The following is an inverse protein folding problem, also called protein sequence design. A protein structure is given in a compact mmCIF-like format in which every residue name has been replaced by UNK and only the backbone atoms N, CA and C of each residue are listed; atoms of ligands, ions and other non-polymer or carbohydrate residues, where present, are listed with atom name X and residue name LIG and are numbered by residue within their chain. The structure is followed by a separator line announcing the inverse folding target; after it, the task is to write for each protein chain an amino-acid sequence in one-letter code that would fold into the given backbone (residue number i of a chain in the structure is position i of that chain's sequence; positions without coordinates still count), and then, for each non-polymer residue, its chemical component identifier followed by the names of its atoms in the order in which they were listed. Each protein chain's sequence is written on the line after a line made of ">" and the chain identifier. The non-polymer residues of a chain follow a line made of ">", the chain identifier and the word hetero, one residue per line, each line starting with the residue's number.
data_IF_312076212294
#
_entry.id   IF_312076212294
#
_cell.length_a   1.000
_cell.length_b   1.000
_cell.length_c   1.000
_cell.angle_alpha   90.00
_cell.angle_beta   90.00
_cell.angle_gamma   90.00
#
_symmetry.space_group_name_H-M   'P 1'
#
loop_
_entity.id
_entity.type
_entity.pdbx_description
1 polymer ?
#
# COMPACT_ATOMS: atom_id res chain seq x y z
N UNK A 1 21.52 1.86 5.04
CA UNK A 1 20.78 1.71 6.30
C UNK A 1 20.87 3.12 6.56
N UNK A 2 22.03 3.67 7.69
CA UNK A 2 22.21 4.81 7.96
C UNK A 2 21.77 6.03 6.85
N UNK A 3 22.82 6.00 5.83
CA UNK A 3 22.40 7.25 4.61
C UNK A 3 20.95 7.19 4.47
N UNK A 4 20.18 6.44 4.00
CA UNK A 4 18.95 6.47 3.66
C UNK A 4 17.97 7.36 4.96
N UNK A 5 18.08 6.58 6.21
CA UNK A 5 17.45 7.65 7.51
C UNK A 5 17.83 8.98 7.66
N UNK A 6 18.83 9.61 7.31
CA UNK A 6 19.42 10.84 7.13
C UNK A 6 18.88 11.15 5.76
N UNK A 7 18.43 10.29 5.17
CA UNK A 7 17.75 10.82 3.69
C UNK A 7 18.51 11.15 2.12
N UNK A 8 19.68 10.24 2.59
CA UNK A 8 20.59 10.15 1.56
C UNK A 8 20.08 8.65 0.53
N UNK A 9 19.94 9.13 -0.80
CA UNK A 9 19.88 8.16 -1.69
C UNK A 9 21.38 7.17 -2.19
N UNK A 10 21.08 5.76 -1.78
CA UNK A 10 22.44 4.98 -2.02
C UNK A 10 22.51 4.69 -3.59
N UNK A 11 20.83 4.04 -4.34
CA UNK A 11 21.31 3.81 -5.96
C UNK A 11 20.09 4.13 -6.29
N UNK A 12 20.13 4.51 -7.70
CA UNK A 12 19.09 4.81 -8.94
C UNK A 12 18.77 3.59 -9.80
N UNK A 13 17.82 3.17 -10.42
CA UNK A 13 17.97 2.90 -11.89
C UNK A 13 18.08 3.73 -12.54
N UNK A 14 18.50 3.48 -13.70
CA UNK A 14 19.27 4.08 -14.84
C UNK A 14 17.57 4.28 -15.47
N UNK A 15 17.39 5.25 -16.45
CA UNK A 15 16.23 6.04 -16.72
C UNK A 15 16.06 5.05 -18.51
N UNK A 16 17.21 4.61 -18.41
CA UNK A 16 17.12 3.83 -20.27
C UNK A 16 16.36 2.35 -19.76
N UNK A 17 16.65 1.84 -18.67
CA UNK A 17 16.65 0.65 -18.23
C UNK A 17 15.47 0.25 -17.26
N UNK A 18 14.90 1.69 -17.07
CA UNK A 18 13.38 1.66 -16.58
C UNK A 18 12.41 1.23 -17.27
N UNK A 19 11.53 0.35 -17.15
CA UNK A 19 10.39 -0.11 -17.91
C UNK A 19 9.43 1.09 -18.71
N UNK A 20 8.88 0.89 -19.50
CA UNK A 20 7.60 2.05 -20.04
C UNK A 20 7.09 2.84 -18.58
N UNK A 21 5.96 1.96 -18.21
CA UNK A 21 4.97 2.26 -16.67
C UNK A 21 5.37 3.03 -15.56
N UNK A 22 7.45 3.05 -15.03
CA UNK A 22 8.20 3.59 -14.57
C UNK A 22 8.57 4.94 -15.02
N UNK A 23 8.35 5.16 -15.94
CA UNK A 23 9.00 6.13 -17.06
C UNK A 23 7.93 7.40 -16.73
N UNK A 24 6.83 7.03 -16.66
CA UNK A 24 5.45 7.70 -16.46
C UNK A 24 5.12 8.08 -14.82
N UNK A 25 4.38 9.13 -14.36
CA UNK A 25 4.23 9.41 -13.08
C UNK A 25 3.22 7.90 -12.65
N UNK A 26 4.29 7.33 -12.07
CA UNK A 26 3.89 6.40 -11.35
C UNK A 26 4.35 6.01 -9.80
N UNK A 27 3.30 5.40 -8.59
CA UNK A 27 3.77 5.53 -7.56
C UNK A 27 3.61 3.75 -7.44
N UNK A 28 4.65 3.34 -6.77
CA UNK A 28 5.02 1.95 -6.21
C UNK A 28 4.72 1.50 -5.05
N UNK A 29 3.42 0.90 -4.57
CA UNK A 29 2.90 0.25 -3.52
C UNK A 29 3.27 -0.82 -3.53
N UNK A 30 3.73 -1.09 -1.63
CA UNK A 30 4.01 -2.55 -1.16
C UNK A 30 3.21 -2.13 -0.41
N UNK A 31 2.51 -3.98 -0.07
CA UNK A 31 1.65 -4.04 1.33
C UNK A 31 1.81 -5.57 1.35
N UNK A 32 1.71 -5.79 2.86
CA UNK A 32 2.31 -6.89 3.75
C UNK A 32 1.64 -6.89 5.32
N UNK A 33 1.13 -7.85 5.47
CA UNK A 33 0.48 -8.26 6.65
C UNK A 33 0.86 -9.53 7.50
N UNK A 34 1.70 -8.85 9.07
CA UNK A 34 2.24 -10.08 9.36
C UNK A 34 1.25 -10.68 10.62
N UNK A 35 1.00 -12.25 10.21
CA UNK A 35 0.08 -12.93 11.42
C UNK A 35 0.72 -13.44 12.51
N UNK A 36 0.51 -13.58 13.89
CA UNK A 36 0.80 -13.99 14.60
C UNK A 36 0.67 -15.72 14.35
N UNK A 37 1.67 -16.38 15.65
CA UNK A 37 1.79 -17.94 15.17
C UNK A 37 0.24 -18.51 15.01
N UNK A 38 -0.20 -18.90 14.31
CA UNK A 38 -1.41 -19.77 14.12
C UNK A 38 -2.12 -20.45 15.26
N UNK A 39 -1.08 -21.12 16.72
CA UNK A 39 -1.72 -20.71 18.06
C UNK A 39 -1.88 -20.10 19.12
N UNK A 40 -1.68 -19.02 18.40
CA UNK A 40 -1.63 -17.73 19.32
C UNK A 40 -3.15 -17.28 18.82
N UNK A 41 -4.00 -17.05 19.56
CA UNK A 41 -5.54 -16.29 19.39
C UNK A 41 -5.49 -15.04 20.04
N UNK A 42 -4.52 -14.41 20.78
CA UNK A 42 -4.56 -13.31 21.54
C UNK A 42 -4.15 -12.17 21.24
N UNK A 43 -2.64 -12.62 20.25
CA UNK A 43 -2.22 -11.40 19.51
C UNK A 43 -2.53 -11.09 18.02
N UNK A 44 -2.76 -9.76 17.93
CA UNK A 44 -3.33 -9.20 16.80
C UNK A 44 -2.41 -8.84 15.80
N UNK A 45 -2.93 -9.52 14.15
CA UNK A 45 -1.89 -9.25 12.87
C UNK A 45 -1.51 -7.52 12.74
N UNK A 46 -0.62 -6.92 12.05
CA UNK A 46 -0.14 -5.97 12.00
C UNK A 46 0.47 -5.87 10.31
N UNK A 47 -0.36 -4.73 9.54
CA UNK A 47 -0.42 -4.66 8.62
C UNK A 47 0.59 -3.27 8.13
N UNK A 48 1.18 -3.47 7.05
CA UNK A 48 2.33 -2.58 6.43
C UNK A 48 2.07 -2.17 5.12
N UNK A 49 1.87 -0.91 5.42
CA UNK A 49 2.13 0.05 3.41
C UNK A 49 2.69 0.58 3.40
N UNK A 50 3.34 0.78 2.23
CA UNK A 50 4.06 1.53 1.98
C UNK A 50 4.33 1.98 0.41
N UNK A 51 4.57 3.48 0.20
CA UNK A 51 4.48 3.75 -1.32
C UNK A 51 5.30 4.67 -1.55
N UNK A 52 6.17 4.32 -2.71
CA UNK A 52 7.21 5.48 -3.27
C UNK A 52 6.07 7.00 -3.49
N UNK A 53 7.22 8.29 -3.33
CA UNK A 53 6.51 9.80 -3.68
C UNK A 53 7.92 10.49 -4.46
N UNK A 54 8.89 9.46 -4.75
CA UNK A 54 9.60 10.01 -5.75
C UNK A 54 9.84 9.42 -7.04
N UNK A 55 10.20 10.62 -8.33
CA UNK A 55 10.37 9.40 -9.55
C UNK A 55 11.81 8.50 -9.69
N UNK A 56 12.59 8.76 -8.80
CA UNK A 56 13.49 7.46 -8.64
C UNK A 56 13.17 6.95 -7.87
N UNK A 57 11.91 6.68 -6.85
CA UNK A 57 11.48 5.20 -6.41
C UNK A 57 12.58 4.68 -5.11
N UNK A 58 13.17 6.24 -4.89
CA UNK A 58 14.12 5.63 -3.96
C UNK A 58 13.84 5.94 -2.53
N UNK A 59 12.51 6.76 -2.32
CA UNK A 59 11.94 7.22 -0.67
C UNK A 59 10.89 6.87 -0.55
N UNK A 60 9.88 6.65 0.27
CA UNK A 60 8.94 6.12 0.33
C UNK A 60 8.02 6.70 2.38
N UNK A 61 6.84 6.84 1.52
CA UNK A 61 5.88 6.98 2.99
C UNK A 61 5.50 5.66 3.47
N UNK A 62 5.25 5.46 4.86
CA UNK A 62 4.90 4.23 5.43
C UNK A 62 3.38 4.25 6.05
N UNK A 63 2.97 3.43 6.54
CA UNK A 63 1.61 3.77 6.80
C UNK A 63 1.88 2.08 7.76
N UNK A 64 1.51 2.35 9.48
CA UNK A 64 1.20 0.70 9.92
C UNK A 64 0.71 0.62 11.00
N UNK A 65 -0.29 -0.25 10.89
CA UNK A 65 -2.03 -0.43 11.33
C UNK A 65 -1.98 -1.50 12.18
N UNK A 66 -2.20 -2.10 13.37
CA UNK A 66 -3.26 -3.32 13.73
C UNK A 66 -4.48 -3.97 13.03
N UNK A 67 -4.68 -5.03 12.77
CA UNK A 67 -5.95 -5.59 12.06
C UNK A 67 -6.63 -5.73 13.24
N UNK A 68 -7.66 -5.83 13.48
CA UNK A 68 -8.81 -6.80 14.07
C UNK A 68 -8.66 -8.38 14.06
N UNK A 69 -8.95 -8.99 15.18
CA UNK A 69 -9.00 -9.97 15.03
C UNK A 69 -9.43 -11.01 14.06
N UNK A 70 -8.96 -11.95 13.69
CA UNK A 70 -9.28 -13.22 12.15
C UNK A 70 -10.70 -13.51 12.75
N UNK A 71 -12.09 -12.69 12.31
CA UNK A 71 -13.81 -13.50 12.15
C UNK A 71 -13.34 -14.56 10.92
N UNK A 72 -13.43 -15.80 11.72
CA UNK A 72 -13.65 -17.15 11.27
C UNK A 72 -14.84 -17.20 10.36
N UNK A 73 -15.28 -16.43 9.74
CA UNK A 73 -16.73 -16.45 8.79
C UNK A 73 -16.67 -18.02 8.13
N UNK A 74 -17.73 -18.59 8.70
CA UNK A 74 -18.52 -19.42 8.63
C UNK A 74 -19.13 -19.32 7.55
N UNK A 75 -18.80 -20.20 6.21
CA UNK A 75 -19.58 -19.61 5.21
C UNK A 75 -20.18 -20.96 4.25
N UNK A 76 -21.47 -20.94 4.94
CA UNK A 76 -22.97 -22.37 4.83
C UNK A 76 -22.38 -22.43 3.01
N UNK A 77 -22.02 -24.17 3.09
CA UNK A 77 -21.78 -23.87 1.29
C UNK A 77 -20.08 -23.68 0.72
N UNK A 78 -19.73 -24.61 0.61
CA UNK A 78 -17.88 -25.05 0.35
C UNK A 78 -16.82 -24.57 0.93
N UNK A 79 -16.65 -26.05 1.50
CA UNK A 79 -15.02 -25.95 2.53
C UNK A 79 -13.85 -25.24 1.56
N UNK A 80 -14.28 -24.13 1.31
CA UNK A 80 -13.03 -23.41 1.40
C UNK A 80 -12.73 -22.22 2.46
N UNK A 81 -11.91 -22.88 3.74
CA UNK A 81 -11.39 -21.94 4.36
C UNK A 81 -10.74 -20.69 3.98
N UNK A 82 -11.43 -20.23 3.34
CA UNK A 82 -10.62 -19.22 2.57
C UNK A 82 -10.15 -18.03 4.20
N UNK A 83 -8.85 -18.46 4.29
CA UNK A 83 -7.89 -17.42 4.80
C UNK A 83 -7.39 -16.22 3.62
N UNK A 84 -8.87 -15.81 3.42
CA UNK A 84 -8.32 -14.50 2.72
C UNK A 84 -7.72 -13.49 3.72
N UNK A 85 -6.72 -13.34 3.66
CA UNK A 85 -5.09 -12.05 4.23
C UNK A 85 -6.14 -10.78 3.75
N UNK A 86 -7.12 -10.86 4.33
CA UNK A 86 -8.05 -9.25 4.13
C UNK A 86 -7.54 -8.33 5.05
N UNK A 87 -6.57 -7.60 4.09
CA UNK A 87 -6.75 -6.31 5.21
C UNK A 87 -7.28 -5.39 4.95
N UNK A 88 -7.93 -5.67 6.36
CA UNK A 88 -9.58 -5.29 6.57
C UNK A 88 -9.07 -3.36 6.71
N UNK A 89 -8.12 -2.62 6.94
CA UNK A 89 -8.40 -1.47 6.92
C UNK A 89 -7.10 -0.97 5.75
N UNK A 90 -6.62 -1.37 4.64
CA UNK A 90 -5.83 -0.80 3.34
C UNK A 90 -5.95 0.14 2.84
N UNK A 91 -7.93 0.26 3.37
CA UNK A 91 -8.34 1.63 2.46
C UNK A 91 -7.46 2.87 3.36
N UNK A 92 -7.48 2.65 4.89
CA UNK A 92 -7.29 3.98 5.49
C UNK A 92 -5.82 4.19 5.34
N UNK A 93 -5.20 2.96 5.24
CA UNK A 93 -3.98 2.90 4.79
C UNK A 93 -3.63 3.65 3.79
N UNK A 94 -4.01 3.71 2.78
CA UNK A 94 -3.89 4.50 1.69
C UNK A 94 -4.09 5.62 1.35
N UNK A 95 -5.49 5.51 2.01
CA UNK A 95 -5.65 7.00 2.23
C UNK A 95 -4.56 8.01 2.92
N UNK A 96 -4.31 7.43 4.29
CA UNK A 96 -3.68 8.33 4.77
C UNK A 96 -2.47 8.49 3.64
N UNK A 97 -2.10 7.24 2.89
CA UNK A 97 -0.51 7.57 2.16
C UNK A 97 -0.80 8.62 0.70
N UNK A 98 -2.17 9.13 0.01
CA UNK A 98 -2.14 9.60 -0.66
C UNK A 98 -2.30 10.87 -0.11
N UNK A 99 -3.13 11.05 0.46
CA UNK A 99 -3.18 12.17 1.64
C UNK A 99 -1.68 13.13 2.08
N UNK A 100 -1.02 12.47 2.42
CA UNK A 100 0.84 13.08 2.62
C UNK A 100 1.27 12.91 1.49
N UNK A 101 1.17 12.33 0.17
CA UNK A 101 1.76 12.89 -1.20
C UNK A 101 1.22 13.74 -1.56
N UNK A 102 -0.06 14.01 -1.78
CA UNK A 102 -0.59 15.48 -2.24
C UNK A 102 -0.04 16.60 -1.46
N UNK A 103 0.26 16.57 -0.08
CA UNK A 103 0.60 17.93 0.97
C UNK A 103 2.50 17.87 0.63
N UNK A 104 3.05 17.03 0.50
CA UNK A 104 4.13 17.00 -0.18
C UNK A 104 4.75 17.03 -1.41
N UNK A 105 4.09 17.03 -2.35
CA UNK A 105 3.95 17.68 -4.24
C UNK A 105 4.05 19.22 -3.94
N UNK A 106 2.79 19.50 -2.90
CA UNK A 106 2.47 20.79 -2.93
C UNK A 106 3.51 21.99 -2.55
N UNK A 107 4.40 21.79 -1.55
CA UNK A 107 5.56 22.04 -1.10
C UNK A 107 6.64 22.23 -1.72
N UNK A 108 7.03 20.95 -2.44
CA UNK A 108 8.18 21.07 -3.85
C UNK A 108 7.64 21.27 -5.18
N UNK A 109 6.66 22.04 -6.34
CA UNK A 109 6.11 22.32 -6.90
C UNK A 109 5.62 23.71 -7.47
N UNK A 110 4.37 23.74 -6.33
CA UNK A 110 3.70 24.74 -7.06
C UNK A 110 2.32 24.43 -7.53
N UNK A 111 2.18 23.30 -7.86
CA UNK A 111 1.09 22.46 -8.89
C UNK A 111 0.32 22.51 -8.42
N UNK A 112 -1.49 22.08 -8.61
CA UNK A 112 -2.75 22.37 -9.04
C UNK A 112 -2.66 21.15 -7.75
N UNK A 113 -3.56 21.30 -6.89
CA UNK A 113 -3.96 19.73 -6.22
C UNK A 113 -4.93 19.13 -7.15
N UNK A 114 -4.39 17.73 -7.26
CA UNK A 114 -5.71 16.46 -7.41
C UNK A 114 -6.30 16.67 -6.08
N UNK A 115 -7.82 16.81 -6.41
CA UNK A 115 -8.75 17.11 -5.40
C UNK A 115 -8.76 15.86 -4.99
N UNK A 116 -9.10 16.02 -3.44
CA UNK A 116 -9.84 14.64 -2.37
C UNK A 116 -10.20 13.32 -3.46
N UNK A 117 -11.44 14.06 -4.22
CA UNK A 117 -12.41 13.37 -4.90
C UNK A 117 -12.07 12.25 -5.66
N UNK A 118 -10.99 12.89 -6.51
CA UNK A 118 -10.14 12.32 -7.65
C UNK A 118 -9.46 11.40 -7.01
N UNK A 119 -8.37 11.52 -6.21
CA UNK A 119 -7.56 10.99 -4.88
C UNK A 119 -8.54 9.37 -4.60
N UNK A 120 -9.59 9.86 -3.91
CA UNK A 120 -10.76 8.84 -3.67
C UNK A 120 -10.72 8.10 -4.33
N UNK A 121 -11.01 8.38 -6.19
CA UNK A 121 -12.10 7.74 -6.76
C UNK A 121 -10.42 6.74 -7.78
N UNK A 122 -9.38 7.12 -7.33
CA UNK A 122 -8.19 6.41 -8.19
C UNK A 122 -7.88 5.40 -6.43
N UNK A 123 -8.30 5.45 -5.33
CA UNK A 123 -8.82 4.27 -4.64
C UNK A 123 -9.24 3.27 -4.47
N UNK A 124 -10.43 3.94 -4.75
CA UNK A 124 -11.50 2.84 -4.95
C UNK A 124 -11.78 2.22 -6.13
N UNK A 125 -10.90 2.50 -7.42
CA UNK A 125 -10.77 1.89 -8.90
C UNK A 125 -9.74 0.97 -8.11
N UNK A 126 -8.35 1.43 -7.86
CA UNK A 126 -7.39 0.09 -7.23
C UNK A 126 -7.91 -1.44 -6.76
N UNK A 127 -8.69 -0.57 -5.45
CA UNK A 127 -9.51 -1.14 -5.13
C UNK A 127 -10.24 -2.81 -5.90
N UNK A 128 -11.79 -2.35 -5.93
CA UNK A 128 -12.36 -2.90 -7.39
C UNK A 128 -11.22 -4.09 -7.93
N UNK A 129 -10.47 -2.95 -8.81
CA UNK A 129 -8.98 -3.76 -9.27
C UNK A 129 -8.37 -5.57 -8.36
N UNK A 130 -8.04 -5.24 -7.53
CA UNK A 130 -7.46 -6.15 -6.90
C UNK A 130 -8.35 -7.08 -6.38
N UNK A 131 -9.63 -6.67 -5.72
CA UNK A 131 -10.95 -7.72 -5.68
C UNK A 131 -11.00 -8.57 -6.88
N UNK A 132 -10.93 -7.97 -8.07
CA UNK A 132 -11.61 -8.64 -9.12
C UNK A 132 -10.00 -9.57 -9.69
N UNK A 133 -8.91 -9.45 -9.45
CA UNK A 133 -7.68 -9.83 -9.97
C UNK A 133 -6.74 -10.73 -8.76
N UNK A 134 -6.93 -10.45 -7.51
CA UNK A 134 -6.53 -11.56 -6.63
C UNK A 134 -7.55 -12.17 -5.85
N UNK A 135 -8.33 -12.75 -6.79
CA UNK A 135 -9.07 -14.16 -6.52
C UNK A 135 -8.56 -15.00 -6.65
N UNK A 136 -7.39 -15.56 -6.91
CA UNK A 136 -6.35 -16.05 -7.27
C UNK A 136 -4.87 -15.89 -6.81
N UNK A 137 -4.61 -16.95 -5.43
CA UNK A 137 -3.20 -16.70 -4.75
C UNK A 137 -3.95 -15.37 -3.26
N UNK A 138 -3.97 -16.26 -2.81
CA UNK A 138 -3.57 -16.59 -1.71
C UNK A 138 -4.63 -17.92 -0.86
#
# INVERSE_FOLDING_TARGET
>A
KVNFRLGGINTILDYRSKPKYLKERTMVIGIDASHPSPTDRVSRSVAACVASFDDCHTRYFTKIMVQDPFVKVRVENEEKQKLVEEIVKINEMMKSILTKSSMESVSSSGEERLSLAQMQEAVDTWQKSLTKNFSYFI
#
